data_IF_778329307659
#
_entry.id   IF_778329307659
#
_cell.length_a   1.000
_cell.length_b   1.000
_cell.length_c   1.000
_cell.angle_alpha   90.00
_cell.angle_beta   90.00
_cell.angle_gamma   90.00
#
_symmetry.space_group_name_H-M   'P 1'
#
loop_
_entity.id
_entity.type
_entity.pdbx_description
1 polymer ?
#
# COMPACT_ATOMS: atom_id res chain seq x y z
N UNK A 1 -2.75 -13.57 12.75
CA UNK A 1 -2.20 -12.65 11.60
C UNK A 1 -3.12 -13.41 10.34
N UNK A 2 -4.30 -12.64 9.66
CA UNK A 2 -4.91 -13.39 8.31
C UNK A 2 -3.55 -11.92 7.48
N UNK A 3 -3.69 -13.28 6.20
CA UNK A 3 -3.06 -12.77 5.25
C UNK A 3 -3.75 -12.61 4.23
N UNK A 4 -4.18 -11.72 3.33
CA UNK A 4 -5.01 -11.10 2.55
C UNK A 4 -3.28 -11.26 0.49
N UNK A 5 -3.91 -11.80 -0.29
CA UNK A 5 -3.23 -11.50 -1.36
C UNK A 5 -4.58 -10.73 -2.39
N UNK A 6 -3.67 -9.88 -3.26
CA UNK A 6 -3.84 -9.26 -4.24
C UNK A 6 -3.30 -9.72 -5.56
N UNK A 7 -4.31 -9.69 -6.31
CA UNK A 7 -3.53 -10.16 -7.34
C UNK A 7 -4.22 -8.93 -9.06
N UNK A 8 -3.34 -8.96 -9.58
CA UNK A 8 -3.62 -7.99 -10.68
C UNK A 8 -3.18 -8.81 -11.93
N UNK A 9 -3.77 -9.10 -13.12
CA UNK A 9 -4.19 -9.46 -14.59
C UNK A 9 -3.09 -10.13 -14.63
N UNK A 10 -2.71 -11.24 -13.41
CA UNK A 10 -1.83 -12.54 -13.71
C UNK A 10 -0.15 -11.40 -13.96
N UNK A 11 -0.05 -10.49 -13.86
CA UNK A 11 0.81 -9.86 -14.33
C UNK A 11 1.48 -9.80 -13.16
N UNK A 12 1.30 -9.49 -11.80
CA UNK A 12 1.44 -8.66 -10.23
C UNK A 12 0.49 -9.48 -9.10
N UNK A 13 1.20 -9.46 -8.02
CA UNK A 13 0.89 -9.64 -6.90
C UNK A 13 0.87 -8.91 -5.89
N UNK A 14 0.42 -8.78 -4.57
CA UNK A 14 0.80 -7.78 -3.23
C UNK A 14 0.16 -9.03 -2.18
N UNK A 15 0.97 -9.35 -0.89
CA UNK A 15 0.31 -9.85 0.05
C UNK A 15 0.20 -8.65 0.84
N UNK A 16 -0.80 -8.93 2.14
CA UNK A 16 -0.83 -8.14 3.26
C UNK A 16 -1.42 -8.76 4.35
N UNK A 17 -0.96 -8.87 5.58
CA UNK A 17 -0.63 -9.22 6.72
C UNK A 17 -2.27 -8.31 7.52
N UNK A 18 -2.79 -8.54 7.89
CA UNK A 18 -3.54 -8.09 8.99
C UNK A 18 -3.50 -8.37 10.27
N UNK A 19 -3.62 -7.81 11.36
CA UNK A 19 -3.77 -8.15 12.92
C UNK A 19 -5.26 -9.20 12.83
N UNK A 20 -5.61 -10.08 14.04
CA UNK A 20 -6.32 -10.90 13.99
C UNK A 20 -7.37 -10.08 15.24
N UNK A 21 -8.94 -9.75 14.94
CA UNK A 21 -9.41 -9.02 15.92
C UNK A 21 -9.42 -7.32 15.75
N UNK A 22 -9.18 -7.08 14.64
CA UNK A 22 -8.72 -5.96 14.36
C UNK A 22 -9.05 -4.94 15.24
N UNK A 23 -8.20 -4.11 16.04
CA UNK A 23 -8.69 -2.84 16.60
C UNK A 23 -8.55 -1.30 15.38
N UNK A 24 -8.91 -0.24 15.80
CA UNK A 24 -8.70 0.13 14.86
C UNK A 24 -7.43 1.12 14.32
N UNK A 25 -6.87 1.16 15.45
CA UNK A 25 -5.43 1.64 15.50
C UNK A 25 -4.09 0.81 15.00
N UNK A 26 -4.52 -0.49 14.56
CA UNK A 26 -3.33 -1.65 14.43
C UNK A 26 -2.78 -1.71 13.30
N UNK A 27 -1.98 -1.38 12.93
CA UNK A 27 -1.58 -1.52 11.44
C UNK A 27 -1.78 -2.86 10.33
N UNK A 28 -2.41 -2.92 9.40
CA UNK A 28 -2.13 -4.19 8.64
C UNK A 28 -0.39 -3.61 8.02
N UNK A 29 0.17 -4.74 7.43
CA UNK A 29 1.61 -4.88 6.92
C UNK A 29 1.47 -5.17 5.11
N UNK A 30 2.18 -4.33 4.91
CA UNK A 30 2.71 -4.62 3.09
C UNK A 30 3.57 -5.69 3.16
N UNK A 31 3.72 -6.69 3.17
CA UNK A 31 4.51 -7.66 3.29
C UNK A 31 5.59 -7.80 1.65
N UNK A 32 4.87 -8.11 0.84
CA UNK A 32 5.67 -8.41 -0.91
C UNK A 32 4.26 -7.48 -1.66
N UNK A 33 5.47 -6.62 -2.96
CA UNK A 33 4.99 -6.17 -3.99
C UNK A 33 5.54 -7.20 -5.09
N UNK A 34 4.93 -8.25 -5.81
CA UNK A 34 5.98 -8.88 -7.12
C UNK A 34 5.56 -8.46 -8.88
N UNK A 35 6.19 -8.33 -9.34
CA UNK A 35 6.04 -8.10 -11.11
C UNK A 35 6.67 -9.08 -11.58
N UNK A 36 6.00 -10.06 -12.00
CA UNK A 36 6.63 -10.94 -13.21
C UNK A 36 7.29 -10.66 -14.18
N UNK A 37 9.00 -11.32 -14.33
CA UNK A 37 9.88 -10.35 -15.38
C UNK A 37 9.69 -9.94 -16.19
N UNK A 38 8.86 -10.42 -17.32
CA UNK A 38 8.14 -10.28 -18.18
C UNK A 38 7.43 -8.85 -18.80
N UNK A 39 6.45 -9.26 -17.44
CA UNK A 39 5.75 -8.10 -17.46
C UNK A 39 6.23 -6.58 -16.48
N UNK A 40 7.58 -6.80 -16.05
CA UNK A 40 8.24 -4.94 -15.61
C UNK A 40 8.25 -4.08 -16.47
N UNK A 41 8.40 -2.94 -15.72
CA UNK A 41 8.42 -1.73 -16.59
C UNK A 41 6.98 -0.88 -17.03
N UNK A 42 5.83 -1.88 -17.11
CA UNK A 42 4.32 -1.39 -17.87
C UNK A 42 3.31 -0.88 -17.03
N UNK A 43 4.24 -0.82 -15.65
CA UNK A 43 3.45 -0.11 -14.64
C UNK A 43 2.41 -0.96 -13.62
N UNK A 44 2.57 -2.26 -13.47
CA UNK A 44 1.63 -3.06 -13.21
C UNK A 44 2.11 -3.26 -11.51
N UNK A 45 3.51 -3.06 -11.31
CA UNK A 45 3.44 -2.80 -9.78
C UNK A 45 2.49 -1.53 -8.62
N UNK A 46 2.54 -0.64 -9.85
CA UNK A 46 1.86 0.51 -9.40
C UNK A 46 0.44 0.13 -9.30
N UNK A 47 -0.32 -0.61 -10.31
CA UNK A 47 -1.69 -0.61 -10.62
C UNK A 47 -2.00 -1.28 -9.62
N UNK A 48 -1.15 -2.69 -8.74
CA UNK A 48 -1.65 -3.40 -7.35
C UNK A 48 -1.20 -2.72 -6.32
N UNK A 49 -0.50 -1.82 -6.09
CA UNK A 49 -0.18 -0.92 -4.95
C UNK A 49 -1.30 0.11 -4.70
N UNK A 50 -1.89 0.60 -5.59
CA UNK A 50 -2.87 1.41 -5.74
C UNK A 50 -4.10 0.73 -5.42
N UNK A 51 -4.24 -0.99 -5.57
CA UNK A 51 -5.89 -1.51 -4.86
C UNK A 51 -5.51 -1.58 -3.92
N UNK A 52 -4.26 -2.01 -3.21
CA UNK A 52 -3.69 -2.32 -1.55
C UNK A 52 -4.07 -0.71 -1.14
N UNK A 53 -4.12 -0.10 -1.47
CA UNK A 53 -3.98 1.06 -1.02
C UNK A 53 -5.38 1.82 -0.47
N UNK A 54 -6.79 1.80 -1.96
CA UNK A 54 -7.72 1.58 -2.03
C UNK A 54 -8.49 0.79 -0.91
N UNK A 55 -8.04 -0.51 -0.81
CA UNK A 55 -8.60 -1.29 0.27
C UNK A 55 -8.76 -0.83 1.48
N UNK A 56 -6.77 -0.75 1.91
CA UNK A 56 -6.65 0.30 3.08
C UNK A 56 -7.79 1.55 3.16
N UNK A 57 -7.68 2.40 2.53
CA UNK A 57 -8.40 3.77 2.04
C UNK A 57 -9.89 3.35 2.92
N UNK A 58 -10.84 2.32 2.23
CA UNK A 58 -11.42 2.44 2.37
C UNK A 58 -12.06 1.88 3.55
N UNK A 59 -11.08 1.00 4.31
CA UNK A 59 -11.50 0.05 5.78
C UNK A 59 -11.25 1.26 6.73
N UNK A 60 -10.53 2.71 6.78
CA UNK A 60 -9.49 3.00 7.81
C UNK A 60 -8.44 2.78 7.95
N UNK A 61 -8.07 2.21 7.53
CA UNK A 61 -6.36 1.01 8.01
C UNK A 61 -5.04 1.43 7.63
N UNK A 62 -4.62 2.26 7.98
CA UNK A 62 -2.89 2.41 8.03
C UNK A 62 -2.37 1.65 7.79
N UNK A 63 -1.61 1.40 7.04
CA UNK A 63 -0.86 0.38 6.22
C UNK A 63 0.97 1.04 6.61
N UNK A 64 1.87 -0.48 6.78
CA UNK A 64 2.85 0.30 7.23
C UNK A 64 4.11 -1.37 6.43
N UNK A 65 5.25 -1.08 5.99
CA UNK A 65 6.08 -1.95 5.41
C UNK A 65 7.66 -1.25 5.60
N UNK A 66 8.51 -2.63 5.21
CA UNK A 66 9.73 -2.23 5.15
C UNK A 66 10.16 -1.76 3.27
N UNK A 67 11.08 -1.25 3.80
CA UNK A 67 11.77 -0.99 2.09
C UNK A 67 13.27 -2.30 2.20
N UNK A 68 12.76 -3.01 1.42
CA UNK A 68 13.67 -4.45 1.64
C UNK A 68 13.63 -4.64 -0.55
N UNK A 69 14.39 -4.21 -1.09
CA UNK A 69 14.62 -4.58 -2.50
C UNK A 69 14.53 -5.88 -2.60
N UNK A 70 13.89 -6.51 -3.78
CA UNK A 70 14.09 -8.21 -4.09
C UNK A 70 15.35 -7.63 -5.19
N UNK A 71 16.34 -8.82 -5.33
CA UNK A 71 17.63 -9.08 -6.11
C UNK A 71 17.14 -8.51 -8.01
N UNK A 72 18.09 -7.22 -8.29
CA UNK A 72 17.98 -7.09 -9.72
C UNK A 72 16.46 -5.99 -9.86
N UNK A 73 15.69 -5.74 -8.79
CA UNK A 73 14.89 -4.53 -8.39
C UNK A 73 14.99 -2.86 -8.48
N UNK A 74 14.82 -2.27 -7.56
CA UNK A 74 14.95 -0.64 -7.31
C UNK A 74 16.41 -0.93 -6.26
N UNK A 75 16.85 0.70 -6.45
CA UNK A 75 17.58 0.46 -5.45
C UNK A 75 16.70 0.88 -3.75
N UNK A 76 17.23 0.75 -2.88
CA UNK A 76 16.87 1.30 -1.61
C UNK A 76 15.63 2.56 -1.45
N UNK A 77 16.28 3.90 -1.93
CA UNK A 77 15.97 4.98 -1.77
C UNK A 77 14.85 5.32 -3.19
N UNK A 78 15.61 4.63 -4.07
CA UNK A 78 14.62 4.29 -5.59
C UNK A 78 12.81 3.59 -5.11
N UNK A 79 12.87 2.65 -4.70
CA UNK A 79 11.86 2.21 -3.61
C UNK A 79 10.89 3.03 -2.97
N UNK A 80 12.03 3.40 -1.88
CA UNK A 80 11.45 4.78 -0.99
C UNK A 80 10.62 5.52 -1.34
N UNK A 81 11.08 6.04 -2.35
CA UNK A 81 10.15 7.13 -3.74
C UNK A 81 9.53 7.33 -4.42
N UNK A 82 9.15 5.53 -5.05
CA UNK A 82 8.64 4.90 -5.34
C UNK A 82 7.15 4.66 -4.03
N UNK A 83 7.22 4.06 -3.18
CA UNK A 83 6.42 4.01 -2.12
C UNK A 83 5.96 5.41 -1.57
N UNK A 84 6.93 6.69 -1.75
CA UNK A 84 6.53 7.91 -1.25
C UNK A 84 5.41 8.21 -2.39
N UNK A 85 5.32 8.25 -3.53
CA UNK A 85 4.69 9.26 -4.55
C UNK A 85 3.30 8.12 -4.20
N UNK A 86 2.53 7.41 -2.70
CA UNK A 86 1.23 6.88 -3.24
C UNK A 86 1.12 6.95 -1.30
N UNK A 87 1.74 8.15 -1.01
CA UNK A 87 1.55 8.98 0.55
C UNK A 87 2.03 8.05 1.98
N UNK A 88 2.97 7.05 0.93
CA UNK A 88 3.77 6.21 2.53
C UNK A 88 5.06 7.22 2.88
N UNK A 89 5.59 7.55 3.99
CA UNK A 89 6.51 8.38 4.53
C UNK A 89 7.47 7.36 5.55
N UNK A 90 8.22 8.05 5.46
CA UNK A 90 9.31 7.06 6.63
C UNK A 90 9.28 7.17 7.56
N UNK A 91 9.16 6.73 9.02
CA UNK A 91 9.40 6.03 10.41
C UNK A 91 10.11 7.05 11.06
N UNK A 92 9.88 7.75 11.37
CA UNK A 92 10.72 8.53 13.09
C UNK A 92 11.72 7.57 13.37
N UNK A 93 11.03 6.48 13.75
CA UNK A 93 11.73 5.37 15.01
C UNK A 93 12.81 4.45 13.68
N UNK A 94 12.09 4.55 12.80
CA UNK A 94 13.19 3.14 11.54
C UNK A 94 12.99 3.43 10.34
N UNK A 95 13.79 3.79 9.69
CA UNK A 95 14.05 4.84 8.65
C UNK A 95 14.38 3.77 7.61
N UNK A 96 14.38 2.65 7.64
CA UNK A 96 13.62 1.09 7.12
C UNK A 96 12.29 0.90 6.65
N UNK A 97 11.53 1.18 7.67
CA UNK A 97 9.96 1.26 8.00
C UNK A 97 9.16 2.49 7.14
N UNK A 98 8.35 2.44 6.12
CA UNK A 98 7.48 3.30 5.86
C UNK A 98 5.80 3.12 6.32
N UNK A 99 5.53 4.36 6.68
CA UNK A 99 3.74 4.11 6.86
C UNK A 99 3.09 4.97 6.31
N UNK A 100 1.95 4.52 5.95
CA UNK A 100 0.94 4.99 5.24
C UNK A 100 -0.30 5.28 5.58
N UNK A 101 -0.85 6.36 6.06
CA UNK A 101 -2.11 6.59 7.04
C UNK A 101 -3.19 6.47 6.03
N UNK A 102 -4.42 5.80 6.17
CA UNK A 102 -5.39 5.60 5.64
C UNK A 102 -6.08 7.18 5.48
N UNK A 103 -6.14 7.53 3.42
CA UNK A 103 -6.78 8.77 3.42
C UNK A 103 -8.26 8.79 3.33
N UNK A 104 -8.97 9.60 4.39
CA UNK A 104 -10.29 9.75 4.55
C UNK A 104 -10.92 9.89 3.42
N UNK A 105 -11.69 8.75 2.26
CA UNK A 105 -12.43 9.25 1.27
C UNK A 105 -13.48 10.03 1.95
N UNK A 106 -13.45 11.71 2.01
CA UNK A 106 -14.23 12.67 2.22
C UNK A 106 -15.05 12.16 0.84
N UNK A 107 -16.72 11.82 1.21
CA UNK A 107 -17.49 11.74 0.17
C UNK A 107 -17.96 13.03 0.05
N UNK A 108 -17.46 14.28 -0.63
CA UNK A 108 -18.81 15.52 -1.28
C UNK A 108 -19.21 15.39 -0.79
N UNK A 109 -20.22 15.83 0.32
CA UNK A 109 -21.79 16.45 0.42
C UNK A 109 -21.70 17.49 0.52
N UNK A 110 -22.29 17.93 -1.11
CA UNK A 110 -22.82 18.74 -1.61
C UNK A 110 -24.12 18.56 -0.96
N UNK A 111 -24.71 19.02 0.39
CA UNK A 111 -25.82 19.29 1.01
C UNK A 111 -26.36 20.28 -0.26
N UNK A 112 -27.23 20.05 -1.12
CA UNK A 112 -28.42 20.39 -2.08
C UNK A 112 -29.45 21.24 -0.81
N UNK A 113 -28.87 22.69 -0.12
CA UNK A 113 -29.86 23.14 0.45
C UNK A 113 -30.78 24.22 -0.48
N UNK A 114 -32.05 24.31 -0.60
CA UNK A 114 -32.67 25.40 -1.35
C UNK A 114 -32.93 26.40 -0.34
N UNK A 115 -33.23 27.55 -1.24
CA UNK A 115 -33.63 28.58 -1.06
C UNK A 115 -34.33 28.94 -2.13
#
# INVERSE_FOLDING_TARGET
MRAIYFRHDGAATASVLEPPGRREDEPAILTEIAVWPEHRGKGWGSEILKEVCRAADAEGITLILSVDPAPGGLSDEELAAWYGRYGFQRSEDDEEVMIRLAQSSATRYTETSPV
#
